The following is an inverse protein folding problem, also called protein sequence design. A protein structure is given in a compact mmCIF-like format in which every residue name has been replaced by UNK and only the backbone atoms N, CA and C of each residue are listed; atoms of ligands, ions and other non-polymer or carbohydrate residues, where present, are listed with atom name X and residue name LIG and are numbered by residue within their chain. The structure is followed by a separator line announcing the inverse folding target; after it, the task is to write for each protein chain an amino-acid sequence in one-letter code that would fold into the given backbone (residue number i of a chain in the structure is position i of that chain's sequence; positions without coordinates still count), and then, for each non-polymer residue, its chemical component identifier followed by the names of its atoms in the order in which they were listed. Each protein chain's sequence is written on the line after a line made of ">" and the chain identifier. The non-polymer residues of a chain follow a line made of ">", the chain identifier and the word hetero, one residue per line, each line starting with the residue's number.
data_IF_367072771471
#
_entry.id   IF_367072771471
#
_cell.length_a   1.000
_cell.length_b   1.000
_cell.length_c   1.000
_cell.angle_alpha   90.00
_cell.angle_beta   90.00
_cell.angle_gamma   90.00
#
_symmetry.space_group_name_H-M   'P 1'
#
loop_
_entity.id
_entity.type
_entity.pdbx_description
1 polymer ?
#
# COMPACT_ATOMS: atom_id res chain seq x y z
N UNK A 1 5.04 22.18 -2.86
CA UNK A 1 3.82 21.23 -2.22
C UNK A 1 4.28 20.04 -1.17
N UNK A 2 4.67 20.11 0.67
CA UNK A 2 4.84 19.10 1.42
C UNK A 2 3.70 18.20 1.14
N UNK A 3 3.67 17.26 1.16
CA UNK A 3 2.83 15.74 1.44
C UNK A 3 2.35 15.63 2.69
N UNK A 4 1.61 15.92 3.62
CA UNK A 4 1.13 15.97 4.70
C UNK A 4 1.65 14.67 5.36
N UNK A 5 2.74 14.60 6.36
CA UNK A 5 3.32 14.01 7.69
C UNK A 5 2.01 13.31 8.09
N UNK A 6 1.76 11.37 7.18
CA UNK A 6 0.95 10.87 7.86
C UNK A 6 0.82 11.10 9.36
N UNK A 7 -0.56 11.35 10.05
CA UNK A 7 -0.71 11.43 11.44
C UNK A 7 -0.31 9.63 11.86
N UNK A 8 0.71 9.19 12.28
CA UNK A 8 1.30 7.95 12.13
C UNK A 8 2.05 7.33 11.77
N UNK A 9 3.55 8.24 12.09
CA UNK A 9 5.03 7.42 11.32
C UNK A 9 4.68 6.34 13.22
N UNK A 10 4.51 5.42 12.98
CA UNK A 10 4.95 4.22 14.38
C UNK A 10 6.10 4.96 14.99
N UNK A 11 6.07 4.73 16.31
CA UNK A 11 7.25 5.27 16.88
C UNK A 11 8.34 4.49 16.69
N UNK A 12 8.42 2.98 16.25
CA UNK A 12 9.17 2.24 15.74
C UNK A 12 10.24 2.61 14.09
N UNK A 13 9.11 3.30 13.37
CA UNK A 13 9.67 3.80 12.26
C UNK A 13 10.35 5.37 12.43
N UNK A 14 10.49 5.61 13.13
CA UNK A 14 10.97 6.84 13.93
C UNK A 14 12.62 6.46 14.44
N UNK A 15 12.23 5.28 15.41
CA UNK A 15 13.43 4.33 16.09
C UNK A 15 14.19 3.93 14.67
N UNK A 16 14.01 3.08 13.83
CA UNK A 16 14.86 2.91 13.00
C UNK A 16 15.04 3.50 12.02
N UNK A 17 14.55 4.80 11.39
CA UNK A 17 15.17 6.13 11.09
C UNK A 17 16.37 6.61 11.63
N UNK A 18 16.24 6.65 12.99
CA UNK A 18 17.50 7.27 13.94
C UNK A 18 18.33 6.52 13.74
N UNK A 19 18.87 5.07 13.92
CA UNK A 19 19.11 4.02 13.81
C UNK A 19 20.42 3.68 12.40
N UNK A 20 19.21 3.82 11.14
CA UNK A 20 20.26 3.89 10.01
C UNK A 20 20.56 5.22 10.30
N UNK A 21 20.47 6.02 10.31
CA UNK A 21 21.01 7.55 10.55
C UNK A 21 22.13 7.63 11.03
N UNK A 22 22.56 7.06 11.77
CA UNK A 22 23.25 6.34 12.72
C UNK A 22 24.41 5.62 12.90
N UNK A 23 24.46 4.82 11.28
CA UNK A 23 24.95 4.40 10.78
C UNK A 23 24.39 2.68 11.37
N UNK A 24 23.99 2.63 12.53
CA UNK A 24 23.68 1.43 13.01
C UNK A 24 21.89 0.62 12.31
N UNK A 25 22.33 0.39 11.52
CA UNK A 25 21.23 -0.08 10.43
C UNK A 25 21.53 -1.66 10.47
N UNK A 26 22.06 -1.96 10.52
CA UNK A 26 22.21 -3.35 11.14
C UNK A 26 21.80 -3.89 12.31
N UNK A 27 21.51 -3.21 13.65
CA UNK A 27 20.99 -3.62 14.87
C UNK A 27 19.82 -4.08 14.34
N UNK A 28 19.59 -5.54 15.36
CA UNK A 28 17.89 -6.14 15.52
C UNK A 28 17.14 -4.81 16.42
N UNK A 29 15.68 -4.97 15.55
CA UNK A 29 14.83 -4.26 16.45
C UNK A 29 14.02 -5.35 16.57
N UNK A 30 13.08 -5.32 17.47
CA UNK A 30 11.56 -6.18 17.65
C UNK A 30 10.67 -5.18 18.19
N UNK A 31 9.47 -5.21 17.32
CA UNK A 31 8.39 -5.09 17.33
C UNK A 31 7.02 -5.17 17.39
N UNK A 32 5.94 -4.72 18.42
CA UNK A 32 4.68 -5.21 17.72
C UNK A 32 4.46 -4.66 16.34
N UNK A 33 3.80 -5.41 15.22
CA UNK A 33 3.24 -5.10 14.40
C UNK A 33 1.64 -5.32 14.02
N UNK A 34 0.56 -5.12 12.95
CA UNK A 34 -0.51 -5.63 13.25
C UNK A 34 -1.06 -5.41 11.80
N UNK A 35 -1.12 -6.86 11.37
CA UNK A 35 -1.32 -6.44 9.66
C UNK A 35 -2.80 -7.33 9.91
N UNK A 36 -3.74 -6.71 8.98
CA UNK A 36 -5.17 -7.33 8.59
C UNK A 36 -5.80 -7.37 10.01
N UNK A 37 -5.50 -6.70 11.16
CA UNK A 37 -6.23 -7.31 12.09
C UNK A 37 -5.55 -7.82 13.31
N UNK A 38 -4.21 -8.94 12.49
CA UNK A 38 -3.44 -9.77 13.75
C UNK A 38 -2.52 -9.12 14.12
N UNK A 39 -2.22 -9.03 15.12
CA UNK A 39 -1.38 -8.69 16.06
C UNK A 39 -0.11 -9.81 16.11
N UNK A 40 1.36 -9.57 15.76
CA UNK A 40 2.87 -9.77 16.02
C UNK A 40 3.50 -9.52 16.24
N UNK A 41 4.47 -9.86 16.45
CA UNK A 41 6.28 -9.40 16.54
C UNK A 41 6.61 -9.88 15.49
N UNK A 42 7.41 -8.15 14.90
CA UNK A 42 8.64 -8.15 14.06
C UNK A 42 9.84 -8.64 14.57
N UNK A 43 11.07 -9.40 14.02
CA UNK A 43 11.99 -9.13 14.54
C UNK A 43 12.90 -8.74 12.91
N UNK A 44 13.45 -7.78 12.72
CA UNK A 44 14.46 -8.01 11.82
C UNK A 44 15.81 -6.37 12.17
N UNK A 45 16.51 -6.45 11.35
CA UNK A 45 17.50 -4.97 11.36
C UNK A 45 16.66 -3.79 11.19
N UNK A 46 17.23 -2.80 11.83
CA UNK A 46 16.57 -1.03 11.80
C UNK A 46 16.72 -0.80 10.06
N UNK A 47 17.64 -1.29 9.30
CA UNK A 47 17.74 -0.76 8.14
C UNK A 47 16.41 -1.32 7.41
N UNK A 48 15.94 -3.16 7.37
CA UNK A 48 15.12 -3.59 7.03
C UNK A 48 13.99 -2.73 7.03
N UNK A 49 13.00 -3.19 8.93
CA UNK A 49 12.21 -2.65 9.07
C UNK A 49 11.80 -1.14 8.70
N UNK A 50 12.51 -0.36 8.31
CA UNK A 50 12.87 1.13 7.85
C UNK A 50 12.43 1.30 6.66
N UNK A 51 13.50 0.58 5.57
CA UNK A 51 12.98 0.53 4.14
C UNK A 51 11.65 -0.13 3.61
N UNK A 52 11.26 -0.76 4.92
CA UNK A 52 9.36 -0.99 4.67
C UNK A 52 8.25 -0.11 5.13
N UNK A 53 8.91 0.45 6.43
CA UNK A 53 8.04 1.15 7.30
C UNK A 53 8.00 2.48 7.07
N UNK A 54 9.20 3.05 6.42
CA UNK A 54 9.20 4.25 5.78
C UNK A 54 7.98 5.28 5.18
N UNK A 55 7.55 6.79 5.33
CA UNK A 55 6.74 7.14 4.44
C UNK A 55 7.15 6.76 2.89
N UNK A 56 8.23 6.76 2.82
CA UNK A 56 8.71 6.75 1.71
C UNK A 56 9.14 5.36 1.34
N UNK A 57 8.93 4.18 1.97
CA UNK A 57 9.56 2.72 2.11
C UNK A 57 8.45 2.22 0.72
N UNK A 58 8.93 0.60 1.19
CA UNK A 58 8.13 -0.28 0.04
C UNK A 58 6.78 -0.08 -0.05
N UNK A 59 6.21 -0.40 1.43
CA UNK A 59 5.23 -0.17 1.54
C UNK A 59 4.09 0.84 1.33
N UNK A 60 4.25 1.90 1.14
CA UNK A 60 3.75 3.21 1.07
C UNK A 60 3.21 3.68 -0.81
N UNK A 61 2.10 2.63 -0.79
CA UNK A 61 1.35 2.89 -1.77
C UNK A 61 1.38 4.08 -2.11
N UNK A 62 1.03 5.45 -1.52
CA UNK A 62 1.11 6.66 -2.11
C UNK A 62 2.91 7.59 -2.80
N UNK A 63 4.07 6.29 -2.40
CA UNK A 63 5.09 6.92 -2.64
C UNK A 63 5.43 5.61 -4.08
N UNK A 64 4.71 4.57 -4.26
CA UNK A 64 4.99 3.48 -4.83
C UNK A 64 3.83 3.56 -6.50
N UNK A 65 2.85 3.99 -6.18
CA UNK A 65 1.89 4.27 -7.33
C UNK A 65 2.57 4.88 -8.52
N UNK A 66 2.53 6.63 -7.83
CA UNK A 66 3.13 6.87 -9.09
C UNK A 66 4.57 6.69 -9.86
N UNK A 67 5.46 5.34 -9.64
CA UNK A 67 6.07 4.76 -10.22
C UNK A 67 5.47 3.41 -10.94
N UNK A 68 4.27 3.32 -11.16
CA UNK A 68 3.78 1.88 -12.12
C UNK A 68 4.37 2.59 -13.62
N UNK A 69 4.65 1.61 -14.35
CA UNK A 69 4.90 1.94 -16.06
C UNK A 69 3.61 2.03 -16.32
N UNK A 70 3.77 2.91 -17.24
CA UNK A 70 2.59 3.42 -18.31
C UNK A 70 2.21 2.27 -18.68
N UNK A 71 2.76 1.05 -19.10
CA UNK A 71 2.74 -0.09 -20.03
C UNK A 71 2.31 -1.66 -19.04
N UNK A 72 2.08 -1.17 -17.72
CA UNK A 72 0.89 -2.15 -17.19
C UNK A 72 -0.80 -1.57 -16.81
N UNK A 73 -1.64 -2.52 -17.00
CA UNK A 73 -2.83 -2.17 -16.62
C UNK A 73 -3.20 -2.61 -15.22
N UNK A 74 -3.58 -1.88 -14.34
CA UNK A 74 -4.04 -1.84 -13.18
C UNK A 74 -5.58 -1.61 -12.91
N UNK A 75 -5.63 -2.85 -12.29
CA UNK A 75 -7.69 -2.74 -11.52
C UNK A 75 -7.18 -2.40 -10.06
N UNK A 76 -7.85 -1.04 -9.22
CA UNK A 76 -8.03 -1.26 -8.36
C UNK A 76 -9.51 -1.70 -8.07
N UNK A 77 -9.53 -2.37 -7.02
CA UNK A 77 -10.92 -2.80 -6.52
C UNK A 77 -10.86 -2.19 -5.13
N UNK A 78 -12.19 -1.67 -4.51
CA UNK A 78 -12.17 -1.43 -3.24
C UNK A 78 -13.78 -1.11 -2.50
N UNK A 79 -13.94 -1.73 -1.07
CA UNK A 79 -15.06 -1.51 -0.64
C UNK A 79 -15.24 -0.16 -0.08
N UNK A 80 -16.07 0.12 0.04
CA UNK A 80 -17.03 1.56 0.00
C UNK A 80 -16.93 2.07 1.55
N UNK A 81 -16.75 0.84 2.17
CA UNK A 81 -16.60 0.84 3.45
C UNK A 81 -15.76 0.50 4.31
N UNK A 82 -14.40 0.33 3.17
CA UNK A 82 -13.17 -0.25 3.69
C UNK A 82 -12.19 1.03 4.37
N UNK A 83 -11.74 0.87 5.52
CA UNK A 83 -11.13 1.98 5.95
C UNK A 83 -9.81 2.84 5.09
N UNK A 84 -9.83 2.47 3.78
CA UNK A 84 -8.72 3.06 2.89
C UNK A 84 -9.40 3.07 1.57
N UNK A 85 -10.83 3.90 1.86
CA UNK A 85 -11.64 3.95 0.40
C UNK A 85 -11.54 5.45 0.36
N UNK A 86 -11.56 6.13 0.94
CA UNK A 86 -11.22 7.76 1.05
C UNK A 86 -9.41 7.87 0.55
N UNK A 87 -8.68 7.02 0.68
CA UNK A 87 -7.55 7.23 -0.11
C UNK A 87 -7.37 6.41 -1.29
N UNK A 88 -7.92 5.66 -1.51
CA UNK A 88 -7.60 4.22 -2.52
C UNK A 88 -7.85 5.15 -3.81
N UNK A 89 -8.62 6.20 -4.07
CA UNK A 89 -8.56 6.65 -5.80
C UNK A 89 -7.54 7.63 -5.39
N UNK A 90 -7.98 8.89 -4.89
CA UNK A 90 -6.77 9.95 -4.78
C UNK A 90 -4.86 9.85 -4.60
N UNK A 91 -4.86 8.55 -3.79
CA UNK A 91 -3.58 8.45 -3.33
C UNK A 91 -3.20 7.47 -4.21
N UNK A 92 -3.75 6.18 -4.90
CA UNK A 92 -3.17 5.05 -5.39
C UNK A 92 -3.71 5.00 -6.65
N UNK A 93 -5.13 5.19 -6.89
CA UNK A 93 -5.39 4.94 -8.43
C UNK A 93 -4.96 5.79 -9.54
N UNK A 94 -5.17 7.16 -8.92
CA UNK A 94 -5.29 7.86 -9.85
C UNK A 94 -3.61 8.37 -10.47
N UNK A 95 -2.56 7.97 -9.18
CA UNK A 95 -0.83 8.13 -9.88
C UNK A 95 -0.32 7.32 -10.43
N UNK A 96 -1.37 6.05 -10.29
CA UNK A 96 -0.71 4.69 -10.94
C UNK A 96 -1.94 4.61 -12.40
N UNK A 97 -2.61 4.71 -12.79
CA UNK A 97 -3.62 4.21 -13.13
C UNK A 97 -3.13 5.13 -14.54
N UNK A 98 -2.21 4.45 -15.74
CA UNK A 98 -1.75 5.54 -16.43
C UNK A 98 -2.13 4.76 -17.67
N UNK A 99 -2.13 2.69 -18.13
CA UNK A 99 -3.05 2.40 -18.74
C UNK A 99 -4.02 2.72 -19.23
N UNK A 100 -4.75 3.33 -20.62
CA UNK A 100 -5.84 3.04 -21.17
C UNK A 100 -6.75 1.86 -20.60
N UNK A 101 -6.43 0.47 -20.11
CA UNK A 101 -7.14 -0.39 -19.60
C UNK A 101 -7.44 -0.29 -17.82
N UNK A 102 -6.76 0.40 -17.16
CA UNK A 102 -6.43 0.37 -16.62
C UNK A 102 -8.14 0.63 -15.26
N UNK A 103 -8.62 0.32 -14.37
CA UNK A 103 -9.79 0.58 -13.82
C UNK A 103 -10.05 0.87 -12.52
N UNK A 104 -10.58 1.57 -11.86
CA UNK A 104 -11.18 1.77 -10.23
C UNK A 104 -12.55 1.33 -10.44
N UNK A 105 -12.82 0.08 -9.10
CA UNK A 105 -13.94 0.06 -8.86
C UNK A 105 -14.88 -0.07 -7.65
N UNK A 106 -15.26 0.61 -7.20
CA UNK A 106 -15.37 0.45 -5.75
C UNK A 106 -17.00 -0.23 -5.52
N UNK A 107 -17.12 -1.42 -4.26
CA UNK A 107 -17.93 -2.36 -4.28
C UNK A 107 -18.64 -1.69 -2.82
N UNK A 108 -19.96 -2.33 -2.59
CA UNK A 108 -20.56 -2.00 -1.35
C UNK A 108 -20.06 -3.15 -0.29
N UNK A 109 -19.31 -2.80 0.14
CA UNK A 109 -18.66 -3.89 0.37
C UNK A 109 -17.66 -3.04 1.83
N UNK A 110 -17.30 -4.28 2.98
CA UNK A 110 -16.15 -4.07 4.17
C UNK A 110 -15.06 -4.13 3.13
N UNK A 111 -13.83 -4.17 4.27
CA UNK A 111 -12.50 -5.11 3.64
C UNK A 111 -12.38 -6.51 2.81
N UNK A 112 -13.12 -6.90 3.84
CA UNK A 112 -12.69 -8.38 3.87
C UNK A 112 -13.90 -8.89 2.94
N UNK A 113 -15.31 -8.23 2.57
CA UNK A 113 -16.34 -8.66 2.21
C UNK A 113 -15.73 -8.25 0.43
N UNK A 114 -15.08 -7.00 -0.06
CA UNK A 114 -14.50 -6.89 -0.78
C UNK A 114 -13.90 -7.56 -1.67
N UNK A 115 -13.59 -8.84 -0.99
CA UNK A 115 -12.45 -9.62 -1.46
C UNK A 115 -13.82 -10.92 -2.48
N UNK A 116 -14.69 -11.82 -1.99
CA UNK A 116 -15.36 -12.16 -2.36
C UNK A 116 -16.38 -11.48 -3.51
N UNK A 117 -16.76 -10.46 -3.03
CA UNK A 117 -18.05 -9.33 -3.99
C UNK A 117 -16.81 -8.78 -5.29
N UNK A 118 -15.14 -9.01 -5.74
CA UNK A 118 -14.57 -8.42 -6.69
C UNK A 118 -14.49 -9.57 -7.80
N UNK A 119 -14.79 -10.63 -7.27
CA UNK A 119 -14.74 -12.07 -8.25
C UNK A 119 -15.05 -12.02 -9.92
N UNK A 120 -16.59 -11.09 -9.47
CA UNK A 120 -17.08 -10.52 -11.21
C UNK A 120 -16.34 -9.84 -11.71
N UNK A 121 -16.30 -8.58 -11.08
CA UNK A 121 -15.29 -7.58 -11.58
C UNK A 121 -14.22 -7.77 -11.86
N UNK A 122 -13.52 -8.63 -11.67
CA UNK A 122 -11.44 -8.90 -11.69
C UNK A 122 -11.64 -10.49 -13.01
N UNK A 123 -13.02 -11.09 -12.65
CA UNK A 123 -12.61 -11.60 -14.35
C UNK A 123 -13.69 -10.80 -15.68
N UNK A 124 -14.89 -10.36 -15.19
CA UNK A 124 -14.95 -9.36 -16.61
C UNK A 124 -13.49 -8.32 -17.08
N UNK A 125 -12.90 -7.97 -16.00
CA UNK A 125 -11.75 -6.69 -16.67
C UNK A 125 -10.46 -7.69 -17.10
N UNK A 126 -10.39 -8.89 -16.43
CA UNK A 126 -9.19 -9.70 -17.36
C UNK A 126 -9.60 -10.04 -18.68
N UNK A 127 -11.12 -10.45 -18.81
CA UNK A 127 -11.16 -11.36 -20.28
C UNK A 127 -11.75 -9.87 -20.83
N UNK A 128 -11.72 -8.52 -20.63
CA UNK A 128 -11.64 -7.42 -21.36
C UNK A 128 -10.41 -6.92 -21.90
N UNK A 129 -8.65 -7.51 -21.13
CA UNK A 129 -7.95 -7.05 -21.75
C UNK A 129 -7.44 -7.20 -23.30
N UNK A 130 -6.50 -6.74 -24.04
CA UNK A 130 -6.55 -6.56 -24.87
C UNK A 130 -5.34 -8.14 -25.40
N UNK A 131 -5.64 -9.00 -26.30
CA UNK A 131 -4.96 -10.08 -26.50
C UNK A 131 -3.62 -9.55 -26.55
N UNK A 132 -2.63 -9.62 -26.45
CA UNK A 132 -0.88 -9.69 -26.51
C UNK A 132 -0.72 -10.11 -28.08
#
# INVERSE_FOLDING_TARGET
>A
MAIPARAGVSRRSRQGQQLVASGQGAQRLSAPDNNQGRNFEVSTTAEVYFSWMSPRGLASMPARAPRLSSDIPLLLVIGDKDPSFAMAEPMIYRPAAKHPYSKYQSLQADHVGAVSASIGVVTTWLQGLPAN
#
